data_IF_332168077339
#
_entry.id   IF_332168077339
#
_cell.length_a   1.000
_cell.length_b   1.000
_cell.length_c   1.000
_cell.angle_alpha   90.00
_cell.angle_beta   90.00
_cell.angle_gamma   90.00
#
_symmetry.space_group_name_H-M   'P 1'
#
loop_
_entity.id
_entity.type
_entity.pdbx_description
1 polymer ?
#
# COMPACT_ATOMS: atom_id res chain seq x y z
N UNK A 1 31.63 31.32 -17.18
CA UNK A 1 31.70 31.60 -16.07
C UNK A 1 30.75 31.30 -15.15
N UNK A 2 30.47 30.03 -14.11
CA UNK A 2 29.61 29.69 -13.35
C UNK A 2 28.81 30.71 -12.28
N UNK A 3 27.73 30.99 -12.60
CA UNK A 3 26.71 31.86 -11.53
C UNK A 3 26.87 31.57 -10.08
N UNK A 4 26.81 32.43 -9.38
CA UNK A 4 27.09 32.45 -7.63
C UNK A 4 25.81 31.12 -6.85
N UNK A 5 26.36 30.63 -6.56
CA UNK A 5 25.40 28.99 -5.92
C UNK A 5 24.38 29.84 -5.16
N UNK A 6 24.80 30.85 -4.00
CA UNK A 6 23.83 31.51 -3.13
C UNK A 6 22.66 32.11 -3.75
N UNK A 7 22.93 32.91 -5.12
CA UNK A 7 21.95 33.83 -5.62
C UNK A 7 21.18 33.11 -6.19
N UNK A 8 21.57 31.86 -6.97
CA UNK A 8 20.60 31.50 -8.10
C UNK A 8 19.95 30.24 -7.28
N UNK A 9 19.89 29.49 -5.72
CA UNK A 9 19.57 29.23 -4.95
C UNK A 9 18.19 30.06 -4.92
N UNK A 10 19.04 31.34 -3.85
CA UNK A 10 17.75 32.59 -3.19
C UNK A 10 16.79 32.78 -4.56
N UNK A 11 16.98 32.86 -5.80
CA UNK A 11 16.11 33.45 -7.03
C UNK A 11 15.38 32.28 -7.52
N UNK A 12 15.75 30.80 -7.21
CA UNK A 12 14.86 29.81 -7.11
C UNK A 12 14.22 29.90 -5.96
N UNK A 13 14.28 29.60 -4.92
CA UNK A 13 13.55 29.89 -3.87
C UNK A 13 11.94 31.30 -3.94
N UNK A 14 12.95 32.60 -4.62
CA UNK A 14 11.66 33.63 -4.62
C UNK A 14 10.67 33.03 -5.55
N UNK A 15 11.15 32.10 -6.81
CA UNK A 15 10.41 32.38 -8.23
C UNK A 15 9.58 30.47 -7.56
N UNK A 16 9.62 29.97 -6.54
CA UNK A 16 8.63 28.88 -6.25
C UNK A 16 7.66 29.56 -4.94
N UNK A 17 8.15 30.34 -4.37
CA UNK A 17 7.25 31.10 -3.57
C UNK A 17 6.23 31.76 -4.07
N UNK A 18 6.14 32.56 -5.77
CA UNK A 18 4.99 33.13 -6.59
C UNK A 18 3.83 31.80 -6.39
N UNK A 19 3.91 31.19 -6.78
CA UNK A 19 2.39 30.02 -6.84
C UNK A 19 2.17 29.54 -8.37
N UNK A 20 3.41 30.20 -9.04
CA UNK A 20 3.18 29.85 -10.54
C UNK A 20 3.40 28.89 -11.37
N UNK A 21 4.15 28.16 -10.96
CA UNK A 21 4.30 26.65 -11.10
C UNK A 21 3.42 25.98 -10.46
N UNK A 22 3.27 24.39 -10.54
CA UNK A 22 2.31 23.69 -9.80
C UNK A 22 3.72 22.77 -9.14
N UNK A 23 4.55 22.15 -9.69
CA UNK A 23 5.77 21.83 -9.47
C UNK A 23 6.65 22.41 -8.73
N UNK A 24 7.45 22.63 -7.90
CA UNK A 24 8.84 23.16 -7.53
C UNK A 24 10.17 22.70 -8.20
N UNK A 25 10.52 24.19 -9.03
CA UNK A 25 11.36 23.98 -9.40
C UNK A 25 12.63 23.96 -8.33
N UNK A 26 13.88 23.21 -9.56
CA UNK A 26 15.06 22.58 -8.12
C UNK A 26 16.24 23.74 -8.68
N UNK A 27 15.81 23.82 -10.36
CA UNK A 27 17.14 24.46 -11.70
C UNK A 27 16.71 25.48 -12.02
N UNK A 28 17.62 26.41 -12.22
CA UNK A 28 17.08 27.29 -13.28
C UNK A 28 16.93 27.59 -14.38
N UNK A 29 17.55 26.09 -15.09
CA UNK A 29 17.95 25.39 -16.64
C UNK A 29 16.38 25.24 -16.69
N UNK A 30 15.62 25.06 -15.72
CA UNK A 30 13.92 24.21 -15.82
C UNK A 30 12.93 26.28 -16.21
N UNK A 31 13.97 27.00 -16.01
CA UNK A 31 12.89 28.42 -16.71
C UNK A 31 13.32 28.72 -17.87
N UNK A 32 14.36 27.98 -18.75
CA UNK A 32 14.02 27.92 -19.95
C UNK A 32 13.26 28.21 -21.15
N UNK A 33 11.87 27.56 -21.03
CA UNK A 33 10.81 27.53 -21.76
C UNK A 33 10.26 28.76 -21.38
N UNK A 34 10.24 29.56 -20.89
CA UNK A 34 10.12 30.91 -20.38
C UNK A 34 8.79 31.06 -20.31
N UNK A 35 7.87 30.30 -19.70
CA UNK A 35 6.55 30.20 -19.35
C UNK A 35 6.56 30.27 -17.87
N UNK A 36 7.09 29.76 -16.76
CA UNK A 36 7.26 30.77 -15.94
C UNK A 36 7.25 32.59 -15.79
N UNK A 37 8.25 32.47 -16.57
CA UNK A 37 8.51 34.01 -16.48
C UNK A 37 7.07 35.14 -17.00
N UNK A 38 6.70 34.68 -17.90
CA UNK A 38 5.26 34.89 -18.50
C UNK A 38 4.28 34.65 -17.50
N UNK A 39 4.16 33.44 -17.06
CA UNK A 39 2.86 33.94 -15.69
C UNK A 39 3.62 34.69 -14.07
N UNK A 40 4.82 34.91 -14.14
CA UNK A 40 4.65 35.57 -13.23
C UNK A 40 4.43 37.26 -13.83
N UNK A 41 4.60 37.56 -14.75
CA UNK A 41 4.66 39.17 -15.65
C UNK A 41 3.00 39.03 -15.45
N UNK A 42 2.19 38.35 -15.76
CA UNK A 42 0.74 38.16 -15.85
C UNK A 42 0.55 38.90 -14.28
N UNK A 43 0.80 37.97 -13.65
CA UNK A 43 0.69 38.25 -12.01
C UNK A 43 0.78 39.30 -11.25
N UNK A 44 1.92 39.97 -11.92
CA UNK A 44 2.04 41.16 -11.89
C UNK A 44 0.87 42.34 -12.44
N UNK A 45 0.47 42.37 -13.69
CA UNK A 45 -0.23 43.39 -14.49
C UNK A 45 -1.19 42.58 -14.78
N UNK A 46 -1.56 41.43 -14.13
CA UNK A 46 -3.51 40.99 -14.50
C UNK A 46 -3.83 41.42 -16.13
N UNK A 47 -2.97 41.32 -17.07
CA UNK A 47 -3.11 41.45 -18.64
C UNK A 47 -3.24 40.33 -19.34
N UNK A 48 -4.34 40.44 -19.89
CA UNK A 48 -5.07 39.05 -20.86
C UNK A 48 -3.90 38.97 -21.75
N UNK A 49 -2.89 39.65 -21.93
CA UNK A 49 -2.11 39.33 -23.23
C UNK A 49 -0.99 38.56 -22.96
N UNK A 50 -0.31 37.97 -22.07
CA UNK A 50 0.10 36.57 -21.16
C UNK A 50 -0.13 35.51 -21.90
N UNK A 51 -1.71 35.43 -21.94
CA UNK A 51 -2.44 33.68 -21.85
C UNK A 51 -1.92 33.39 -23.25
N UNK A 52 -2.45 34.68 -24.56
CA UNK A 52 -1.73 34.31 -26.16
C UNK A 52 -0.65 33.88 -26.30
N UNK A 53 0.78 34.75 -25.30
CA UNK A 53 1.65 34.58 -25.62
C UNK A 53 2.40 33.01 -24.95
N UNK A 54 1.46 32.18 -24.41
CA UNK A 54 1.88 30.88 -23.37
C UNK A 54 2.04 29.80 -24.56
N UNK A 55 0.83 30.12 -25.87
CA UNK A 55 0.77 29.12 -27.10
C UNK A 55 1.96 29.10 -28.12
N UNK A 56 2.75 30.57 -27.70
CA UNK A 56 3.32 30.80 -29.09
C UNK A 56 4.74 30.27 -28.77
N UNK A 57 5.64 30.01 -29.75
CA UNK A 57 6.80 29.62 -30.11
C UNK A 57 8.09 29.64 -29.02
N UNK A 58 8.83 29.51 -28.27
CA UNK A 58 10.11 29.85 -27.69
C UNK A 58 10.64 31.30 -28.21
N UNK A 59 11.39 31.47 -29.42
CA UNK A 59 11.57 32.91 -29.52
C UNK A 59 10.49 34.15 -29.82
N UNK A 60 9.44 33.94 -29.89
CA UNK A 60 8.18 34.82 -29.47
C UNK A 60 8.26 35.01 -28.10
N UNK A 61 7.81 34.22 -27.19
CA UNK A 61 7.88 34.42 -26.01
C UNK A 61 8.91 34.80 -25.08
N UNK A 62 10.45 34.88 -25.73
CA UNK A 62 11.22 35.80 -25.03
C UNK A 62 11.39 36.94 -25.88
N UNK A 63 10.81 37.18 -26.72
CA UNK A 63 10.28 38.99 -27.51
C UNK A 63 9.45 39.11 -26.99
N UNK A 64 8.04 38.36 -26.09
CA UNK A 64 7.44 39.35 -24.95
C UNK A 64 7.78 40.14 -23.37
N UNK A 65 9.18 38.61 -23.24
CA UNK A 65 9.78 39.13 -21.86
C UNK A 65 10.72 40.12 -22.22
N UNK A 66 11.41 40.41 -22.86
CA UNK A 66 12.36 41.22 -23.77
C UNK A 66 11.80 42.90 -23.99
N UNK A 67 10.44 42.57 -24.70
CA UNK A 67 9.80 43.86 -25.00
C UNK A 67 9.07 44.50 -23.16
N UNK A 68 8.58 43.38 -22.32
CA UNK A 68 7.99 43.92 -20.92
C UNK A 68 9.55 44.41 -20.58
N UNK A 69 10.63 43.82 -20.57
CA UNK A 69 11.58 44.32 -19.65
C UNK A 69 11.76 45.53 -19.79
N UNK A 70 11.68 45.67 -21.36
CA UNK A 70 12.29 47.08 -21.87
C UNK A 70 11.43 48.42 -21.75
N UNK A 71 10.03 48.36 -21.84
CA UNK A 71 8.88 48.58 -21.39
C UNK A 71 9.07 49.48 -19.98
N UNK A 72 9.05 48.68 -18.99
CA UNK A 72 9.18 48.71 -17.95
C UNK A 72 10.72 49.20 -17.20
N UNK A 73 11.48 49.44 -17.89
CA UNK A 73 12.92 49.88 -17.86
C UNK A 73 13.00 51.55 -17.87
N UNK A 74 13.72 52.40 -17.23
CA UNK A 74 13.85 53.39 -17.11
C UNK A 74 14.64 54.51 -18.51
N UNK A 75 15.56 53.44 -18.31
CA UNK A 75 16.31 54.34 -19.39
C UNK A 75 16.31 52.85 -20.72
N UNK A 76 15.47 53.74 -22.02
CA UNK A 76 14.80 52.98 -23.34
C UNK A 76 16.04 51.94 -24.26
N UNK A 77 17.20 53.37 -23.83
CA UNK A 77 18.74 53.00 -24.79
C UNK A 77 19.36 51.63 -23.86
N UNK A 78 19.74 51.62 -22.65
CA UNK A 78 20.08 50.79 -21.97
C UNK A 78 19.32 49.10 -22.16
N UNK A 79 18.36 49.14 -22.43
CA UNK A 79 17.71 48.09 -22.03
C UNK A 79 17.70 47.18 -23.61
N UNK A 80 18.29 47.39 -24.38
CA UNK A 80 18.60 46.43 -25.76
C UNK A 80 19.62 45.58 -25.36
N UNK A 81 20.56 46.09 -24.48
CA UNK A 81 21.61 44.78 -24.23
C UNK A 81 21.75 44.58 -22.36
N UNK A 82 20.52 44.36 -21.99
CA UNK A 82 20.51 43.78 -20.59
C UNK A 82 19.97 42.31 -20.70
N UNK A 83 19.26 41.90 -21.72
CA UNK A 83 19.31 40.38 -21.95
C UNK A 83 19.41 39.72 -23.23
N UNK A 84 20.05 39.36 -23.78
CA UNK A 84 20.29 38.70 -25.01
C UNK A 84 19.65 37.68 -25.15
N UNK A 85 18.54 37.57 -26.41
CA UNK A 85 17.63 36.76 -27.14
C UNK A 85 18.22 35.67 -27.53
N UNK A 86 19.72 35.72 -27.52
CA UNK A 86 20.54 34.14 -28.06
C UNK A 86 20.98 33.48 -27.46
N UNK A 87 21.36 34.04 -26.08
CA UNK A 87 21.60 33.41 -24.48
C UNK A 87 20.82 33.12 -23.97
N UNK A 88 19.09 33.66 -24.20
CA UNK A 88 18.43 33.08 -23.52
C UNK A 88 17.75 31.38 -24.16
N UNK A 89 17.94 31.57 -25.71
CA UNK A 89 17.59 30.76 -26.38
C UNK A 89 18.56 29.43 -26.43
N UNK A 90 19.83 30.00 -26.36
CA UNK A 90 21.05 28.80 -25.64
C UNK A 90 20.62 28.24 -24.57
N UNK A 91 19.61 28.72 -23.17
CA UNK A 91 19.76 28.26 -22.02
C UNK A 91 20.62 28.40 -20.87
N UNK A 92 21.26 29.72 -21.17
CA UNK A 92 22.56 30.54 -20.85
C UNK A 92 22.23 30.34 -18.56
N UNK A 93 22.03 30.21 -17.95
CA UNK A 93 21.35 30.33 -16.28
C UNK A 93 21.96 31.78 -16.38
N UNK A 94 22.76 32.50 -16.75
CA UNK A 94 23.12 33.75 -16.16
C UNK A 94 22.05 34.79 -16.79
N UNK A 95 21.85 34.26 -18.42
CA UNK A 95 21.04 34.98 -18.62
C UNK A 95 19.44 34.93 -18.29
N UNK A 96 18.93 33.55 -17.71
CA UNK A 96 17.89 33.17 -16.40
C UNK A 96 18.06 34.51 -15.30
N UNK A 97 18.62 34.28 -14.90
CA UNK A 97 19.26 34.54 -13.09
C UNK A 97 18.78 35.92 -13.54
N UNK A 98 19.30 36.80 -15.04
CA UNK A 98 19.18 38.05 -15.06
C UNK A 98 17.68 38.39 -15.32
N UNK A 99 16.66 37.65 -15.88
CA UNK A 99 15.27 37.81 -16.18
C UNK A 99 15.08 37.90 -14.71
N UNK A 100 15.31 36.65 -14.30
CA UNK A 100 14.69 36.59 -12.59
C UNK A 100 14.70 38.00 -11.69
N UNK A 101 15.99 38.35 -11.38
CA UNK A 101 16.71 39.61 -10.74
C UNK A 101 15.52 40.55 -11.02
N UNK A 102 15.63 40.76 -12.34
CA UNK A 102 14.85 41.89 -12.82
C UNK A 102 13.38 41.87 -12.66
N UNK A 103 12.63 40.71 -12.56
CA UNK A 103 11.33 40.39 -12.12
C UNK A 103 11.11 40.21 -11.27
N UNK A 104 11.79 40.12 -10.15
CA UNK A 104 12.13 39.73 -8.63
C UNK A 104 12.00 41.80 -8.48
N UNK A 105 12.78 42.39 -8.93
CA UNK A 105 12.61 43.84 -8.90
C UNK A 105 11.07 44.40 -9.03
N UNK A 106 10.48 43.95 -10.18
CA UNK A 106 9.45 44.68 -10.90
C UNK A 106 7.89 44.10 -9.51
N UNK A 107 8.57 42.70 -9.13
CA UNK A 107 7.09 42.11 -8.34
C UNK A 107 7.30 43.01 -6.58
N UNK A 108 8.65 43.52 -6.49
CA UNK A 108 8.81 44.09 -5.23
C UNK A 108 8.45 45.58 -5.19
N UNK A 109 8.68 46.13 -6.58
CA UNK A 109 7.97 47.44 -6.76
C UNK A 109 6.01 47.66 -7.18
N UNK A 110 5.62 46.43 -7.54
CA UNK A 110 4.18 45.84 -7.40
C UNK A 110 3.44 46.85 -6.26
N UNK A 111 2.46 47.12 -6.16
CA UNK A 111 1.27 47.32 -4.98
C UNK A 111 0.67 45.89 -4.86
N UNK A 112 0.57 44.77 -5.80
CA UNK A 112 -0.31 43.80 -5.72
C UNK A 112 0.01 42.49 -4.84
N UNK A 113 1.19 42.23 -4.41
CA UNK A 113 1.17 41.90 -3.33
C UNK A 113 2.79 41.67 -2.72
N UNK A 114 2.68 42.65 -1.48
CA UNK A 114 4.29 42.31 -1.22
C UNK A 114 4.27 40.80 -0.59
N UNK A 115 5.32 40.41 -1.41
CA UNK A 115 5.14 38.76 -0.84
C UNK A 115 5.42 38.46 0.37
N UNK A 116 4.83 37.53 1.44
CA UNK A 116 5.40 37.30 3.03
C UNK A 116 6.69 36.79 3.02
N UNK A 117 7.29 37.51 2.80
CA UNK A 117 8.77 37.53 2.79
C UNK A 117 9.29 36.85 3.94
N UNK A 118 8.78 36.64 5.07
CA UNK A 118 9.11 35.94 6.37
C UNK A 118 8.86 34.37 5.99
N UNK A 119 8.42 33.82 4.85
CA UNK A 119 8.36 32.37 4.49
C UNK A 119 9.77 32.02 4.15
N UNK A 120 10.54 33.11 3.61
CA UNK A 120 11.88 32.35 3.55
C UNK A 120 12.74 31.97 4.90
N UNK A 121 13.94 31.33 4.69
CA UNK A 121 15.11 31.59 5.62
C UNK A 121 15.56 32.59 5.44
N UNK A 122 16.44 32.65 6.98
CA UNK A 122 17.30 33.89 7.03
C UNK A 122 18.38 33.83 5.94
N UNK A 123 18.94 33.29 5.42
CA UNK A 123 20.38 33.48 4.85
C UNK A 123 19.66 33.41 3.11
N UNK A 124 18.53 32.73 2.57
CA UNK A 124 17.63 33.30 1.17
C UNK A 124 17.30 34.93 1.35
N UNK A 125 16.56 35.52 2.82
CA UNK A 125 16.08 36.73 3.01
C UNK A 125 17.28 37.53 2.37
N UNK A 126 18.76 36.98 3.40
CA UNK A 126 20.00 37.91 3.36
C UNK A 126 20.22 38.29 1.44
N UNK A 127 20.63 37.13 0.83
CA UNK A 127 20.89 36.97 -0.69
C UNK A 127 20.03 37.86 -1.21
N UNK A 128 18.47 37.58 -1.66
CA UNK A 128 17.40 38.11 -2.02
C UNK A 128 17.41 39.84 -1.42
N UNK A 129 17.75 39.96 -0.22
CA UNK A 129 17.90 41.36 0.14
C UNK A 129 18.88 42.38 -0.72
N UNK A 130 20.21 41.71 -0.90
CA UNK A 130 21.40 41.49 -1.29
C UNK A 130 21.04 42.33 -2.92
N UNK A 131 20.45 41.87 -3.68
CA UNK A 131 20.17 41.52 -4.98
C UNK A 131 19.08 42.39 -5.08
N UNK A 132 18.18 42.90 -4.44
CA UNK A 132 17.11 44.05 -4.43
C UNK A 132 17.98 45.28 -4.24
N UNK A 133 18.64 45.34 -3.14
CA UNK A 133 19.64 46.56 -2.91
C UNK A 133 20.85 46.80 -4.01
N UNK A 134 21.18 46.28 -4.69
CA UNK A 134 22.45 45.84 -6.25
C UNK A 134 21.09 46.80 -6.85
N UNK A 135 20.29 46.21 -7.21
CA UNK A 135 19.29 46.54 -8.44
C UNK A 135 19.07 48.27 -7.96
N UNK A 136 18.71 48.68 -6.78
CA UNK A 136 18.23 50.07 -6.37
C UNK A 136 19.50 50.79 -6.48
N UNK A 137 20.91 50.19 -6.04
CA UNK A 137 22.01 51.18 -5.89
C UNK A 137 22.59 51.35 -7.69
N UNK A 138 22.20 50.25 -8.33
CA UNK A 138 22.47 50.78 -9.58
C UNK A 138 21.54 50.52 -10.90
N UNK A 139 20.31 51.47 -10.40
CA UNK A 139 19.14 51.24 -11.45
C UNK A 139 19.62 51.97 -13.14
N UNK A 140 20.75 52.95 -12.79
CA UNK A 140 20.86 53.48 -13.94
C UNK A 140 22.00 53.12 -15.56
N UNK A 141 22.92 52.20 -14.45
CA UNK A 141 23.76 51.12 -15.31
C UNK A 141 23.65 49.97 -14.92
N UNK A 142 22.58 49.56 -14.71
CA UNK A 142 22.02 47.77 -14.19
C UNK A 142 23.00 46.59 -15.55
N UNK A 143 22.88 47.40 -16.70
CA UNK A 143 23.09 46.79 -18.13
C UNK A 143 24.85 46.34 -17.44
N UNK A 144 25.73 47.12 -17.16
CA UNK A 144 27.56 46.90 -16.87
C UNK A 144 27.94 46.23 -15.79
N UNK A 145 26.80 46.67 -14.77
CA UNK A 145 26.94 45.40 -13.52
C UNK A 145 26.44 44.87 -12.86
N UNK A 146 25.42 44.23 -13.48
CA UNK A 146 24.71 42.74 -12.73
C UNK A 146 25.45 41.68 -13.50
N UNK A 147 25.68 41.66 -14.45
CA UNK A 147 26.96 40.29 -14.87
C UNK A 147 28.00 39.70 -13.93
N UNK A 148 29.04 41.50 -13.40
CA UNK A 148 29.93 40.93 -11.92
C UNK A 148 29.42 40.74 -11.07
N UNK A 149 28.37 41.27 -10.72
CA UNK A 149 27.37 40.83 -9.47
C UNK A 149 27.16 39.50 -8.95
N UNK A 150 26.21 39.10 -10.50
CA UNK A 150 26.08 37.63 -10.11
C UNK A 150 26.98 36.73 -10.27
N UNK A 151 28.40 36.92 -10.88
CA UNK A 151 29.48 36.03 -11.16
C UNK A 151 30.27 36.06 -9.96
N UNK A 152 30.48 37.16 -8.93
CA UNK A 152 31.71 37.21 -7.95
C UNK A 152 31.02 36.69 -6.66
N UNK A 153 31.93 36.10 -6.32
CA UNK A 153 32.22 35.63 -4.98
C UNK A 153 32.41 36.42 -4.13
N UNK A 154 31.38 36.36 -2.53
CA UNK A 154 31.39 37.63 -1.67
C UNK A 154 33.55 37.83 -1.17
N UNK A 155 33.84 38.67 -1.35
CA UNK A 155 34.57 39.29 0.34
C UNK A 155 33.95 40.26 1.12
N UNK A 156 33.96 39.97 2.32
CA UNK A 156 33.46 40.24 3.49
C UNK A 156 33.55 41.88 3.51
N UNK A 157 33.12 42.98 3.91
CA UNK A 157 33.51 44.21 4.10
C UNK A 157 33.63 44.30 5.85
N UNK A 158 34.86 44.43 6.24
CA UNK A 158 35.27 44.86 7.47
C UNK A 158 36.07 46.26 7.80
N UNK A 159 35.36 46.82 8.91
CA UNK A 159 35.74 48.47 9.21
C UNK A 159 37.10 48.79 9.87
N UNK A 160 37.04 49.86 9.24
CA UNK A 160 38.49 50.99 9.85
C UNK A 160 38.78 52.28 9.89
N UNK A 161 38.54 53.27 10.11
CA UNK A 161 39.26 54.59 10.58
C UNK A 161 40.71 54.52 10.04
N UNK A 162 41.40 55.59 9.84
CA UNK A 162 41.51 56.79 11.20
C UNK A 162 42.30 57.89 9.68
N UNK A 163 42.20 58.98 9.76
CA UNK A 163 42.74 60.39 10.63
C UNK A 163 43.65 61.53 9.50
N UNK A 164 44.09 62.12 9.16
CA UNK A 164 44.31 63.50 9.55
C UNK A 164 45.72 63.63 7.89
N UNK A 165 46.32 64.49 7.75
CA UNK A 165 46.40 66.01 7.76
C UNK A 165 46.58 66.83 6.72
N UNK A 166 46.03 68.76 7.12
CA UNK A 166 45.99 69.26 5.87
C UNK A 166 47.54 69.94 5.96
N UNK A 167 48.05 70.33 4.47
CA UNK A 167 48.72 72.18 3.99
C UNK A 167 48.70 72.31 2.75
N UNK A 168 47.27 72.92 1.98
CA UNK A 168 47.28 74.00 1.45
C UNK A 168 48.09 74.91 0.92
N UNK A 169 47.40 75.04 -0.76
CA UNK A 169 47.37 76.20 -1.02
C UNK A 169 46.21 76.29 -1.94
N UNK A 170 45.34 77.44 -1.58
CA UNK A 170 44.26 77.88 -2.01
C UNK A 170 43.81 78.54 -2.73
N UNK A 171 42.64 79.40 -4.15
CA UNK A 171 41.74 79.71 -2.99
C UNK A 171 40.08 79.59 -3.88
N UNK A 172 39.76 79.78 -2.52
CA UNK A 172 37.74 80.41 -2.55
C UNK A 172 36.58 78.80 -2.10
N UNK A 173 37.13 78.90 -0.47
CA UNK A 173 36.23 78.03 0.21
C UNK A 173 35.53 78.29 1.35
N UNK A 174 34.42 78.45 1.34
CA UNK A 174 33.33 78.15 2.44
C UNK A 174 31.89 77.85 2.14
N UNK A 175 32.08 75.98 1.93
CA UNK A 175 30.81 75.57 2.42
C UNK A 175 30.19 75.87 3.66
N UNK A 176 28.85 75.95 3.90
CA UNK A 176 28.65 76.20 4.99
C UNK A 176 28.18 74.64 5.74
N UNK A 177 29.20 73.90 6.20
CA UNK A 177 28.91 73.05 7.74
C UNK A 177 27.98 71.99 7.46
N UNK A 178 28.32 70.87 7.11
CA UNK A 178 27.27 69.66 6.75
C UNK A 178 27.04 69.51 8.34
N UNK A 179 25.99 69.66 8.69
CA UNK A 179 25.07 69.22 10.16
C UNK A 179 24.99 67.90 9.97
N UNK A 180 25.88 66.96 10.78
CA UNK A 180 26.02 65.55 10.98
C UNK A 180 24.28 65.48 11.49
N UNK A 181 22.76 64.86 11.07
CA UNK A 181 21.60 64.96 11.40
C UNK A 181 22.16 63.52 11.74
N UNK A 182 22.44 62.94 13.11
CA UNK A 182 21.78 61.70 13.97
C UNK A 182 20.36 61.80 13.34
N UNK A 183 20.11 61.04 12.29
CA UNK A 183 18.79 60.49 12.37
C UNK A 183 18.56 59.77 13.48
N UNK A 184 17.56 60.04 14.19
CA UNK A 184 16.89 59.47 15.29
C UNK A 184 16.14 58.27 14.27
N UNK A 185 16.39 57.31 14.97
CA UNK A 185 15.70 56.25 14.48
C UNK A 185 14.21 55.92 14.79
N UNK A 186 13.76 56.07 13.21
CA UNK A 186 11.88 56.20 13.07
C UNK A 186 11.55 55.35 13.85
N UNK A 187 11.53 55.24 14.93
CA UNK A 187 10.40 54.05 15.73
C UNK A 187 9.24 53.83 14.75
N UNK A 188 8.72 52.43 13.96
CA UNK A 188 7.68 52.33 13.47
C UNK A 188 6.11 53.25 13.57
N UNK A 189 5.53 54.29 13.15
CA UNK A 189 4.34 54.97 13.36
C UNK A 189 3.30 54.11 12.44
N UNK A 190 3.28 52.95 12.60
CA UNK A 190 2.50 52.14 11.73
C UNK A 190 2.11 50.63 12.74
N UNK A 191 1.23 50.89 14.25
CA UNK A 191 0.29 49.41 14.07
C UNK A 191 -0.07 50.79 15.72
N UNK A 192 -1.67 50.26 16.29
CA UNK A 192 -2.12 51.17 17.31
C UNK A 192 -1.56 50.28 18.70
N UNK A 193 -1.71 51.56 19.42
CA UNK A 193 -1.48 50.88 20.64
C UNK A 193 -2.51 49.86 21.25
N UNK A 194 -1.94 48.95 21.47
CA UNK A 194 -2.22 47.82 22.28
C UNK A 194 -1.20 47.83 23.66
N UNK A 195 -1.64 48.21 24.93
CA UNK A 195 -0.41 48.43 25.65
C UNK A 195 -0.43 47.00 26.53
N UNK A 196 1.24 46.73 26.71
CA UNK A 196 1.87 45.10 27.39
C UNK A 196 2.61 44.58 25.89
N UNK A 197 4.08 44.66 25.97
CA UNK A 197 4.68 43.68 25.85
C UNK A 197 6.06 44.27 26.15
N UNK A 198 7.03 44.53 26.66
CA UNK A 198 8.38 44.70 26.60
C UNK A 198 9.12 43.53 26.13
N UNK A 199 9.16 42.86 25.07
CA UNK A 199 9.79 42.23 24.78
C UNK A 199 10.50 42.17 23.03
N UNK A 200 11.75 41.77 23.43
CA UNK A 200 12.66 41.28 21.99
C UNK A 200 12.44 41.35 20.71
N UNK A 201 12.00 42.44 19.92
CA UNK A 201 11.29 42.70 19.27
C UNK A 201 12.06 41.30 17.97
N UNK A 202 11.37 40.33 17.56
CA UNK A 202 11.24 39.52 16.09
C UNK A 202 12.80 40.49 15.54
N UNK A 203 14.02 39.66 15.30
CA UNK A 203 15.02 40.29 14.53
C UNK A 203 14.60 40.72 13.32
N UNK A 204 14.88 42.08 13.01
CA UNK A 204 14.13 42.48 11.26
C UNK A 204 14.83 41.48 10.39
N UNK A 205 13.54 41.39 9.55
CA UNK A 205 13.76 40.81 8.45
C UNK A 205 14.68 41.50 7.54
N UNK A 206 15.92 40.79 6.70
CA UNK A 206 17.25 41.78 5.97
C UNK A 206 15.90 41.94 4.93
N UNK A 207 15.06 41.77 4.51
CA UNK A 207 14.11 42.13 3.15
C UNK A 207 13.28 43.28 3.81
N UNK A 208 12.73 43.11 4.80
CA UNK A 208 11.89 43.71 5.64
C UNK A 208 12.60 45.45 5.92
N UNK A 209 13.77 44.79 6.24
CA UNK A 209 14.97 46.62 6.05
C UNK A 209 15.09 47.48 5.03
N UNK A 210 15.37 46.71 4.03
CA UNK A 210 14.78 47.31 2.70
C UNK A 210 13.98 48.08 1.92
N UNK A 211 12.59 47.05 2.05
CA UNK A 211 11.63 47.71 1.71
C UNK A 211 10.67 48.67 2.92
N UNK A 212 11.80 48.73 4.03
CA UNK A 212 11.18 50.21 4.77
C UNK A 212 12.09 51.44 4.49
N UNK A 213 13.43 51.13 4.06
CA UNK A 213 14.32 52.12 3.10
C UNK A 213 13.20 53.38 2.47
N UNK A 214 13.37 54.68 2.84
CA UNK A 214 12.71 55.72 2.17
C UNK A 214 13.05 55.92 0.64
N UNK A 215 14.01 55.28 0.01
CA UNK A 215 14.98 55.07 -1.04
C UNK A 215 13.67 54.26 -1.72
N UNK A 216 13.84 52.97 -1.05
CA UNK A 216 12.76 52.02 -1.63
C UNK A 216 11.13 52.38 -2.27
N UNK A 217 10.30 52.96 -0.64
CA UNK A 217 9.14 53.23 -0.38
C UNK A 217 8.59 54.68 -1.68
N UNK A 218 9.62 55.31 -1.81
CA UNK A 218 9.40 56.59 -2.63
C UNK A 218 9.62 56.34 -4.05
N UNK A 219 10.61 55.06 -4.21
CA UNK A 219 10.63 54.84 -5.52
C UNK A 219 9.36 53.67 -6.44
N UNK A 220 8.70 52.47 -5.07
CA UNK A 220 7.89 52.40 -5.42
C UNK A 220 6.32 52.90 -5.54
N UNK A 221 6.24 54.09 -4.92
CA UNK A 221 5.42 55.04 -4.69
C UNK A 221 5.45 55.72 -6.31
N UNK A 222 6.51 56.58 -6.64
CA UNK A 222 6.64 56.99 -8.02
C UNK A 222 6.38 55.93 -9.16
N UNK A 223 6.83 54.53 -8.91
CA UNK A 223 5.96 53.57 -9.66
C UNK A 223 4.69 54.10 -10.21
N UNK A 224 4.01 53.40 -8.69
CA UNK A 224 2.70 53.38 -8.77
C UNK A 224 1.79 54.80 -9.46
N UNK A 225 2.20 56.04 -8.99
CA UNK A 225 2.00 56.64 -9.44
C UNK A 225 1.71 57.40 -11.09
N UNK A 226 3.04 57.06 -11.80
CA UNK A 226 3.04 56.74 -13.18
C UNK A 226 2.32 55.62 -13.36
N UNK A 227 1.55 54.19 -12.65
CA UNK A 227 1.05 53.50 -13.81
C UNK A 227 -0.23 54.27 -13.73
N UNK A 228 -0.89 54.68 -12.84
CA UNK A 228 -2.40 55.19 -12.58
C UNK A 228 -2.22 56.54 -13.66
N UNK A 229 -1.45 57.20 -13.71
CA UNK A 229 -1.49 58.31 -14.51
C UNK A 229 -1.62 57.69 -15.98
N UNK A 230 -1.30 56.50 -16.54
CA UNK A 230 -1.51 56.28 -17.81
C UNK A 230 -2.60 55.45 -18.23
N UNK A 231 -2.84 55.05 -16.78
CA UNK A 231 -4.27 54.09 -16.64
C UNK A 231 -5.36 54.95 -16.80
N UNK A 232 -5.53 56.44 -16.12
CA UNK A 232 -6.19 57.32 -16.49
C UNK A 232 -6.01 58.38 -17.42
N UNK A 233 -5.25 58.41 -17.98
CA UNK A 233 -4.99 59.21 -19.54
C UNK A 233 -5.60 58.12 -20.88
N UNK A 234 -5.56 57.42 -20.55
CA UNK A 234 -6.11 55.68 -21.32
C UNK A 234 -7.70 55.54 -21.31
N UNK A 235 -8.15 55.56 -20.06
CA UNK A 235 -9.76 55.75 -19.73
C UNK A 235 -10.45 57.14 -20.04
N UNK A 236 -9.08 57.99 -20.16
CA UNK A 236 -9.77 59.42 -20.83
C UNK A 236 -9.82 59.46 -21.89
N UNK A 237 -9.40 58.93 -23.18
CA UNK A 237 -8.89 58.20 -24.29
C UNK A 237 -10.30 57.87 -24.68
N UNK A 238 -10.82 56.47 -24.12
CA UNK A 238 -12.15 56.02 -24.05
C UNK A 238 -13.22 56.89 -24.07
N UNK A 239 -13.51 57.89 -22.64
CA UNK A 239 -14.31 58.35 -22.49
C UNK A 239 -14.39 59.28 -23.58
N UNK A 240 -13.60 60.16 -24.23
CA UNK A 240 -13.51 61.03 -25.45
C UNK A 240 -14.67 60.33 -26.41
N UNK A 241 -13.88 59.36 -26.58
CA UNK A 241 -14.24 58.07 -28.04
C UNK A 241 -15.92 58.05 -28.00
N UNK A 242 -16.40 57.54 -26.44
CA UNK A 242 -17.91 57.31 -26.29
C UNK A 242 -18.30 58.37 -26.05
N UNK A 243 -18.33 59.78 -25.97
CA UNK A 243 -18.68 60.92 -26.25
C UNK A 243 -18.97 61.18 -27.34
N UNK A 244 -18.35 60.81 -28.28
CA UNK A 244 -18.19 61.13 -29.62
C UNK A 244 -19.00 60.43 -30.35
N UNK A 245 -19.60 58.99 -29.80
CA UNK A 245 -20.41 58.19 -30.64
C UNK A 245 -22.01 58.44 -29.60
N UNK A 246 -22.03 59.19 -28.82
CA UNK A 246 -23.27 59.53 -27.70
C UNK A 246 -23.20 60.54 -29.22
N UNK A 247 -22.91 61.35 -29.50
CA UNK A 247 -23.41 62.86 -29.93
C UNK A 247 -23.65 62.63 -31.48
N UNK A 248 -23.00 60.78 -31.93
CA UNK A 248 -23.51 61.00 -33.23
C UNK A 248 -24.56 59.86 -32.83
N UNK A 249 -24.56 59.49 -32.26
CA UNK A 249 -26.54 58.66 -31.74
C UNK A 249 -27.62 59.59 -31.60
N UNK A 250 -27.00 60.62 -30.82
CA UNK A 250 -28.39 62.11 -30.80
C UNK A 250 -28.45 62.57 -31.72
N UNK A 251 -27.22 63.26 -32.82
CA UNK A 251 -27.70 63.37 -34.04
C UNK A 251 -28.47 62.57 -34.85
N UNK A 252 -28.49 60.83 -34.70
CA UNK A 252 -29.16 59.89 -35.89
C UNK A 252 -30.93 60.19 -35.30
N UNK A 253 -31.02 60.25 -33.71
CA UNK A 253 -31.94 59.87 -33.36
C UNK A 253 -32.84 61.56 -33.48
N UNK A 254 -32.14 62.82 -33.82
CA UNK A 254 -32.85 64.08 -33.84
C UNK A 254 -33.10 63.81 -35.34
N UNK A 255 -32.17 63.40 -36.42
CA UNK A 255 -32.85 63.13 -37.73
C UNK A 255 -34.26 62.06 -37.58
N UNK A 256 -34.11 61.24 -37.17
CA UNK A 256 -35.32 60.37 -36.58
C UNK A 256 -36.63 61.02 -36.21
N UNK A 257 -36.49 61.74 -35.28
CA UNK A 257 -37.23 63.08 -34.57
C UNK A 257 -37.89 63.48 -36.13
N UNK A 258 -37.14 64.46 -36.96
CA UNK A 258 -37.84 65.11 -37.33
C UNK A 258 -38.38 64.30 -38.70
N UNK A 259 -38.03 63.47 -39.23
CA UNK A 259 -39.00 62.43 -39.92
C UNK A 259 -39.95 61.97 -39.48
N UNK A 260 -40.33 61.95 -38.47
CA UNK A 260 -41.46 61.49 -37.44
C UNK A 260 -42.36 62.53 -37.52
N UNK A 261 -42.02 64.08 -37.19
CA UNK A 261 -42.49 65.07 -37.18
C UNK A 261 -42.73 65.98 -38.81
N UNK A 262 -42.08 65.11 -39.51
CA UNK A 262 -42.74 65.53 -41.40
C UNK A 262 -43.82 64.30 -41.47
N UNK A 263 -43.70 63.53 -41.00
CA UNK A 263 -44.30 62.20 -41.53
C UNK A 263 -45.75 62.45 -40.41
N UNK A 264 -45.85 63.12 -39.39
CA UNK A 264 -47.47 63.25 -38.35
C UNK A 264 -48.10 64.63 -39.31
N UNK A 265 -47.23 65.25 -39.42
CA UNK A 265 -47.58 66.63 -40.45
C UNK A 265 -48.39 66.13 -42.13
N UNK A 266 -47.78 65.09 -42.40
CA UNK A 266 -48.42 64.44 -43.56
C UNK A 266 -49.69 63.87 -43.51
N UNK A 267 -49.75 63.27 -42.12
CA UNK A 267 -50.66 62.13 -41.65
C UNK A 267 -51.92 62.50 -41.54
N UNK A 268 -51.52 64.14 -40.79
CA UNK A 268 -52.80 65.53 -39.94
C UNK A 268 -53.29 65.53 -41.44
N UNK A 269 -52.82 65.98 -42.04
CA UNK A 269 -53.04 66.73 -43.47
C UNK A 269 -53.80 65.57 -44.56
N UNK A 270 -53.43 64.50 -44.27
CA UNK A 270 -53.98 63.24 -45.30
C UNK A 270 -55.88 63.16 -44.27
N UNK A 271 -55.55 63.28 -42.68
CA UNK A 271 -56.61 63.00 -42.06
C UNK A 271 -57.72 63.85 -42.13
N UNK A 272 -57.62 65.51 -42.66
CA UNK A 272 -58.31 66.34 -42.42
C UNK A 272 -58.78 66.11 -44.55
N UNK A 273 -58.82 65.05 -44.95
CA UNK A 273 -59.15 64.86 -46.32
C UNK A 273 -59.62 63.42 -45.92
N UNK A 274 -61.16 63.07 -45.57
CA UNK A 274 -61.30 62.23 -45.02
C UNK A 274 -61.54 60.68 -45.55
N UNK A 275 -61.17 60.02 -45.50
CA UNK A 275 -61.50 58.13 -44.94
C UNK A 275 -60.70 57.33 -44.94
N UNK A 276 -59.67 57.43 -45.13
CA UNK A 276 -58.69 56.07 -44.31
C UNK A 276 -58.68 56.01 -42.90
N UNK A 277 -58.92 57.10 -41.81
CA UNK A 277 -58.41 56.49 -40.14
C UNK A 277 -59.46 55.63 -39.90
N UNK A 278 -60.49 55.17 -40.24
CA UNK A 278 -60.95 53.77 -39.87
C UNK A 278 -60.53 52.30 -40.45
N UNK A 279 -60.24 51.98 -41.19
CA UNK A 279 -59.55 50.82 -42.09
C UNK A 279 -58.02 51.17 -41.00
N UNK A 280 -56.91 51.83 -40.82
CA UNK A 280 -55.96 52.20 -40.35
C UNK A 280 -56.47 51.57 -38.62
N UNK A 281 -57.55 52.49 -37.79
CA UNK A 281 -57.91 51.85 -36.90
C UNK A 281 -57.91 50.13 -36.96
N UNK A 282 -58.64 49.61 -37.68
CA UNK A 282 -58.90 48.29 -37.77
C UNK A 282 -57.99 47.41 -37.67
N UNK A 283 -56.85 48.08 -38.48
CA UNK A 283 -55.95 47.24 -38.59
C UNK A 283 -54.33 47.27 -37.51
N UNK A 284 -54.63 48.54 -36.75
CA UNK A 284 -54.00 48.75 -35.08
C UNK A 284 -54.70 48.17 -34.27
N UNK A 285 -55.65 47.39 -34.23
CA UNK A 285 -56.69 46.37 -33.73
C UNK A 285 -56.47 45.03 -33.87
N UNK A 286 -56.17 44.54 -35.06
CA UNK A 286 -55.88 43.63 -35.65
C UNK A 286 -54.31 43.15 -35.12
N UNK A 287 -53.65 44.24 -35.24
CA UNK A 287 -51.89 44.17 -35.25
C UNK A 287 -51.58 44.02 -33.85
N UNK A 288 -52.43 44.83 -32.85
CA UNK A 288 -52.43 44.90 -31.34
C UNK A 288 -52.87 43.50 -30.60
N UNK A 289 -54.11 43.01 -31.30
CA UNK A 289 -54.67 41.41 -31.05
C UNK A 289 -53.60 40.29 -31.84
N UNK A 290 -53.01 40.36 -32.42
CA UNK A 290 -51.83 39.59 -33.26
C UNK A 290 -50.92 39.53 -32.21
N UNK A 291 -50.23 41.03 -31.85
CA UNK A 291 -48.96 40.56 -30.90
C UNK A 291 -49.55 40.30 -29.48
N UNK A 292 -50.86 40.48 -28.53
CA UNK A 292 -51.00 39.61 -28.07
C UNK A 292 -51.36 37.85 -27.84
N UNK A 293 -51.64 37.71 -28.81
CA UNK A 293 -52.12 36.13 -29.28
C UNK A 293 -50.16 35.58 -29.50
N UNK A 294 -49.30 36.26 -29.77
CA UNK A 294 -48.01 36.09 -30.17
C UNK A 294 -47.51 36.18 -28.85
N UNK A 295 -47.38 36.98 -27.97
CA UNK A 295 -47.07 36.98 -26.42
C UNK A 295 -47.29 36.30 -25.92
N UNK A 296 -48.53 35.76 -26.24
CA UNK A 296 -49.19 34.55 -25.78
C UNK A 296 -48.71 33.18 -25.65
N UNK A 297 -48.54 33.09 -27.01
CA UNK A 297 -47.74 31.68 -27.85
C UNK A 297 -46.27 31.78 -26.84
N UNK A 298 -45.75 32.95 -27.47
CA UNK A 298 -44.75 33.04 -26.23
C UNK A 298 -44.04 32.42 -25.00
N UNK A 299 -45.27 33.08 -24.08
CA UNK A 299 -45.15 32.45 -23.07
C UNK A 299 -45.89 30.89 -22.75
N UNK A 300 -46.59 30.45 -23.85
CA UNK A 300 -46.76 29.02 -23.54
C UNK A 300 -45.40 28.15 -24.00
N UNK A 301 -44.88 28.95 -25.07
CA UNK A 301 -43.39 28.13 -25.67
C UNK A 301 -42.84 28.16 -23.92
N UNK A 302 -42.65 29.24 -23.13
CA UNK A 302 -41.70 29.38 -21.81
C UNK A 302 -42.27 28.19 -20.95
N UNK A 303 -43.58 27.86 -20.86
CA UNK A 303 -44.00 27.36 -19.84
C UNK A 303 -43.72 25.45 -20.67
N UNK A 304 -43.88 25.76 -21.40
CA UNK A 304 -43.11 24.03 -22.00
C UNK A 304 -41.71 23.85 -21.93
N UNK A 305 -41.54 24.97 -22.33
CA UNK A 305 -39.45 24.70 -22.02
C UNK A 305 -39.18 24.07 -20.63
N UNK A 306 -39.93 24.79 -19.58
CA UNK A 306 -39.89 24.79 -18.25
C UNK A 306 -40.26 23.13 -17.90
N UNK A 307 -41.49 23.45 -18.24
CA UNK A 307 -42.16 21.60 -18.30
C UNK A 307 -41.36 20.36 -18.98
N UNK A 308 -40.38 20.57 -20.10
CA UNK A 308 -39.46 19.97 -20.41
C UNK A 308 -38.27 19.65 -19.91
N UNK A 309 -37.96 20.88 -19.48
CA UNK A 309 -36.67 20.57 -18.56
C UNK A 309 -37.15 19.56 -17.15
N UNK A 310 -38.39 19.71 -16.46
CA UNK A 310 -38.91 19.08 -15.41
C UNK A 310 -38.80 17.66 -15.69
N UNK A 311 -39.70 17.26 -16.75
CA UNK A 311 -39.83 15.97 -17.32
C UNK A 311 -38.16 15.31 -17.86
N UNK A 312 -37.32 15.84 -18.68
CA UNK A 312 -36.22 15.42 -18.97
C UNK A 312 -35.12 15.28 -17.07
N UNK A 313 -35.70 16.16 -16.05
CA UNK A 313 -35.20 15.76 -15.41
C UNK A 313 -35.29 14.76 -14.52
N UNK A 314 -36.75 14.50 -14.56
CA UNK A 314 -37.15 12.99 -14.00
C UNK A 314 -37.12 12.26 -14.73
N UNK A 315 -36.76 11.95 -16.05
CA UNK A 315 -36.15 11.04 -16.62
C UNK A 315 -34.41 10.26 -16.89
N UNK A 316 -33.64 11.36 -16.01
CA UNK A 316 -32.74 11.33 -15.50
C UNK A 316 -32.42 10.42 -14.28
N UNK A 317 -33.56 11.32 -13.38
CA UNK A 317 -33.62 10.65 -12.19
C UNK A 317 -34.28 8.77 -11.97
N UNK A 318 -35.44 8.44 -13.06
CA UNK A 318 -35.51 7.65 -13.56
C UNK A 318 -34.33 6.63 -13.82
N UNK A 319 -33.86 6.71 -14.65
CA UNK A 319 -32.79 6.25 -15.35
C UNK A 319 -31.68 5.82 -14.10
N UNK A 320 -31.73 6.71 -13.47
CA UNK A 320 -30.53 6.13 -12.52
C UNK A 320 -31.36 5.48 -11.67
N UNK A 321 -32.47 5.53 -10.85
CA UNK A 321 -33.31 4.58 -10.32
C UNK A 321 -33.17 2.69 -10.98
N UNK A 322 -33.53 3.04 -12.32
CA UNK A 322 -33.52 1.75 -13.29
C UNK A 322 -32.23 0.88 -13.20
N UNK A 323 -30.77 2.01 -13.33
CA UNK A 323 -29.57 1.38 -13.20
C UNK A 323 -29.45 0.61 -11.80
N UNK A 324 -29.43 1.44 -10.80
CA UNK A 324 -29.67 0.52 -9.27
C UNK A 324 -30.24 -0.62 -9.21
N UNK A 325 -31.78 -0.69 -9.67
CA UNK A 325 -32.60 -2.14 -9.98
C UNK A 325 -31.55 -3.30 -10.90
N UNK A 326 -31.02 -2.37 -11.62
CA UNK A 326 -30.87 -3.33 -12.84
C UNK A 326 -29.25 -3.89 -11.98
N UNK A 327 -28.64 -3.03 -11.48
CA UNK A 327 -27.20 -3.25 -10.32
C UNK A 327 -27.88 -4.78 -9.49
N UNK A 328 -28.43 -4.05 -8.73
CA UNK A 328 -29.13 -4.94 -7.88
C UNK A 328 -30.16 -6.59 -8.40
N UNK A 329 -30.46 -6.25 -9.55
CA UNK A 329 -30.48 -7.85 -9.97
C UNK A 329 -29.77 -8.51 -10.61
N UNK A 330 -28.75 -7.99 -11.35
CA UNK A 330 -27.36 -8.91 -11.71
C UNK A 330 -26.52 -9.20 -10.26
N UNK A 331 -26.87 -8.42 -9.55
CA UNK A 331 -26.16 -9.20 -7.96
C UNK A 331 -26.92 -10.04 -7.22
N UNK A 332 -28.38 -10.15 -7.27
CA UNK A 332 -29.40 -11.21 -7.05
C UNK A 332 -28.80 -12.57 -7.79
N UNK A 333 -28.90 -12.12 -9.51
CA UNK A 333 -28.96 -13.37 -10.40
C UNK A 333 -27.33 -13.58 -10.11
N UNK A 334 -26.32 -13.15 -9.73
CA UNK A 334 -25.24 -13.75 -9.00
C UNK A 334 -25.32 -14.29 -7.51
N UNK A 335 -25.74 -13.98 -6.98
CA UNK A 335 -25.94 -15.03 -5.71
C UNK A 335 -26.71 -16.20 -5.91
N UNK A 336 -27.72 -16.26 -7.07
CA UNK A 336 -28.57 -17.39 -7.39
C UNK A 336 -27.71 -18.80 -7.78
N UNK A 337 -26.89 -18.34 -9.18
CA UNK A 337 -26.02 -18.96 -9.70
C UNK A 337 -24.72 -19.30 -8.32
N UNK A 338 -24.14 -18.57 -7.41
CA UNK A 338 -23.61 -19.36 -5.99
C UNK A 338 -23.66 -20.35 -5.56
N UNK A 339 -25.55 -20.30 -5.24
CA UNK A 339 -26.29 -21.27 -4.42
C UNK A 339 -26.74 -22.12 -5.39
N UNK A 340 -26.67 -21.93 -6.40
CA UNK A 340 -27.11 -23.76 -7.36
C UNK A 340 -25.44 -24.18 -7.24
N UNK A 341 -24.47 -23.57 -7.53
CA UNK A 341 -23.52 -24.08 -7.44
C UNK A 341 -23.24 -24.73 -6.36
N UNK A 342 -23.47 -24.38 -5.06
CA UNK A 342 -22.84 -25.14 -3.73
C UNK A 342 -24.46 -26.49 -3.42
N UNK A 343 -25.16 -26.13 -4.06
CA UNK A 343 -26.28 -27.19 -4.18
C UNK A 343 -25.77 -28.10 -4.95
N UNK A 344 -24.96 -27.71 -5.87
CA UNK A 344 -24.58 -29.06 -6.85
C UNK A 344 -23.16 -29.52 -6.32
N UNK A 345 -22.64 -29.16 -5.64
CA UNK A 345 -21.53 -29.40 -4.63
C UNK A 345 -22.37 -30.22 -3.60
N UNK A 346 -22.99 -30.01 -2.74
CA UNK A 346 -23.63 -30.66 -2.14
C UNK A 346 -24.24 -31.77 -2.20
N UNK A 347 -24.92 -31.74 -3.55
CA UNK A 347 -25.44 -33.04 -3.94
C UNK A 347 -24.37 -33.77 -4.13
N UNK A 348 -23.72 -33.72 -5.04
CA UNK A 348 -22.39 -34.56 -5.23
C UNK A 348 -21.46 -35.40 -4.23
N UNK A 349 -21.39 -34.40 -3.27
CA UNK A 349 -20.94 -35.05 -2.07
C UNK A 349 -22.04 -36.16 -1.02
N UNK A 350 -23.11 -35.19 -1.41
CA UNK A 350 -24.04 -36.65 -0.98
C UNK A 350 -24.12 -38.23 -1.56
N UNK A 351 -24.34 -37.95 -2.95
CA UNK A 351 -23.93 -39.03 -3.39
C UNK A 351 -22.43 -39.73 -3.33
N UNK A 352 -21.81 -38.83 -3.33
CA UNK A 352 -20.57 -39.77 -3.33
C UNK A 352 -20.07 -40.46 -1.81
N UNK A 353 -21.20 -40.11 -0.80
CA UNK A 353 -20.80 -40.34 0.48
C UNK A 353 -21.66 -41.53 0.55
N UNK A 354 -22.58 -41.52 0.03
CA UNK A 354 -24.25 -42.53 -0.02
C UNK A 354 -23.54 -43.85 -1.03
N UNK A 355 -22.62 -43.52 -1.79
CA UNK A 355 -21.89 -44.90 -2.51
C UNK A 355 -21.14 -45.43 -2.47
N UNK A 356 -20.20 -44.60 -1.31
CA UNK A 356 -19.17 -45.38 -0.32
C UNK A 356 -19.74 -46.14 0.79
N UNK A 357 -21.04 -45.58 1.70
CA UNK A 357 -21.50 -46.30 2.51
C UNK A 357 -22.29 -47.83 2.19
N UNK A 358 -22.74 -47.58 0.79
CA UNK A 358 -23.62 -48.60 -0.06
C UNK A 358 -21.78 -50.33 0.06
N UNK A 359 -21.28 -49.13 -0.86
CA UNK A 359 -19.84 -50.15 -1.34
C UNK A 359 -19.57 -50.41 0.60
N UNK A 360 -19.18 -50.25 1.40
CA UNK A 360 -18.52 -50.37 2.68
C UNK A 360 -19.71 -51.79 3.53
N UNK A 361 -21.30 -51.06 3.14
CA UNK A 361 -21.81 -51.98 4.00
C UNK A 361 -22.18 -53.50 2.91
N UNK A 362 -22.31 -53.74 1.16
CA UNK A 362 -21.69 -54.47 0.35
C UNK A 362 -20.42 -55.44 0.76
N UNK A 363 -19.53 -54.78 1.44
CA UNK A 363 -17.89 -55.60 1.51
C UNK A 363 -18.31 -56.20 2.97
N UNK A 364 -19.01 -55.63 4.04
CA UNK A 364 -18.87 -56.01 5.50
C UNK A 364 -20.08 -56.84 5.19
N UNK A 365 -21.33 -57.31 3.94
CA UNK A 365 -22.03 -58.27 4.28
C UNK A 365 -21.63 -58.89 3.49
N UNK A 366 -20.51 -59.53 2.24
CA UNK A 366 -19.71 -60.33 2.23
C UNK A 366 -18.69 -60.88 3.20
N UNK A 367 -18.14 -59.99 3.67
CA UNK A 367 -17.24 -60.38 4.59
C UNK A 367 -17.91 -61.44 5.65
N UNK A 368 -19.63 -61.14 6.46
CA UNK A 368 -20.19 -61.67 7.15
C UNK A 368 -20.73 -62.97 6.53
N UNK A 369 -20.67 -63.00 5.14
CA UNK A 369 -21.17 -64.34 4.42
C UNK A 369 -20.30 -65.36 4.54
N UNK A 370 -18.66 -65.04 3.95
CA UNK A 370 -17.34 -65.78 4.59
C UNK A 370 -17.12 -66.22 5.61
N UNK A 371 -17.19 -65.28 6.57
CA UNK A 371 -17.19 -65.84 8.18
C UNK A 371 -18.30 -66.52 8.47
N UNK A 372 -19.75 -67.26 7.79
CA UNK A 372 -20.39 -67.79 8.31
C UNK A 372 -20.13 -69.12 7.49
N UNK A 373 -19.52 -68.86 6.30
CA UNK A 373 -19.46 -70.12 5.88
C UNK A 373 -18.44 -70.45 6.39
N UNK A 374 -16.82 -70.27 6.88
CA UNK A 374 -16.43 -70.79 7.44
C UNK A 374 -16.50 -71.11 9.06
N UNK A 375 -17.03 -70.23 9.34
CA UNK A 375 -18.07 -71.04 10.85
C UNK A 375 -18.72 -72.27 10.55
N UNK A 376 -19.63 -72.89 9.60
CA UNK A 376 -19.95 -73.64 9.49
C UNK A 376 -18.87 -75.40 8.46
N UNK A 377 -17.77 -74.78 7.85
CA UNK A 377 -16.81 -75.39 7.92
C UNK A 377 -16.09 -76.16 9.23
N UNK A 378 -15.98 -75.30 10.06
CA UNK A 378 -15.42 -75.36 11.41
C UNK A 378 -16.23 -76.26 12.08
N UNK A 379 -17.73 -75.89 12.37
CA UNK A 379 -18.80 -77.14 13.18
C UNK A 379 -18.82 -78.36 12.43
N UNK A 380 -18.38 -78.42 11.20
CA UNK A 380 -18.55 -79.71 10.37
C UNK A 380 -17.15 -80.27 10.64
N UNK A 381 -15.73 -79.88 11.19
CA UNK A 381 -14.61 -80.44 11.41
C UNK A 381 -14.91 -80.75 13.08
N UNK A 382 -15.53 -79.89 13.92
CA UNK A 382 -15.97 -80.12 15.01
C UNK A 382 -16.46 -81.38 15.26
N UNK A 383 -18.03 -81.37 14.46
CA UNK A 383 -18.51 -82.86 14.60
C UNK A 383 -18.03 -84.23 14.06
N UNK A 384 -16.96 -83.74 13.49
CA UNK A 384 -15.52 -85.09 12.62
C UNK A 384 -15.19 -85.14 13.58
N UNK A 385 -14.37 -84.24 14.74
CA UNK A 385 -13.40 -84.83 15.12
C UNK A 385 -14.14 -85.18 16.87
N UNK A 386 -15.29 -84.67 17.19
CA UNK A 386 -16.37 -85.45 18.33
C UNK A 386 -16.46 -86.86 17.89
N UNK A 387 -16.77 -86.60 16.80
CA UNK A 387 -17.46 -88.57 16.32
C UNK A 387 -15.69 -89.39 16.00
N UNK A 388 -14.82 -88.68 15.80
CA UNK A 388 -13.28 -89.44 15.87
C UNK A 388 -13.31 -89.53 17.37
N UNK A 389 -12.70 -88.82 18.73
CA UNK A 389 -13.16 -88.94 19.92
C UNK A 389 -14.24 -90.32 20.65
N UNK A 390 -15.52 -90.32 20.17
CA UNK A 390 -16.38 -91.32 20.55
C UNK A 390 -15.65 -92.51 20.09
N UNK A 391 -15.52 -92.52 19.19
CA UNK A 391 -14.57 -93.85 18.39
C UNK A 391 -13.28 -94.38 19.39
N UNK A 392 -13.02 -93.26 19.62
CA UNK A 392 -11.10 -93.81 20.39
C UNK A 392 -11.47 -94.10 21.40
N UNK A 393 -12.88 -93.29 22.04
CA UNK A 393 -13.50 -93.58 23.75
C UNK A 393 -13.86 -94.67 23.94
N UNK A 394 -15.16 -95.70 22.50
CA UNK A 394 -14.98 -97.09 22.60
C UNK A 394 -14.40 -97.96 22.39
N UNK A 395 -13.18 -97.43 21.94
CA UNK A 395 -12.14 -98.37 21.50
C UNK A 395 -10.96 -98.69 22.99
N UNK A 396 -11.04 -97.60 23.36
CA UNK A 396 -10.53 -97.38 24.96
C UNK A 396 -11.05 -98.17 25.77
N UNK A 397 -12.53 -98.60 25.61
CA UNK A 397 -13.44 -98.84 26.61
C UNK A 397 -13.14 -100.35 26.30
N UNK A 398 -13.34 -100.91 24.91
CA UNK A 398 -13.27 -101.91 24.54
C UNK A 398 -11.70 -102.83 25.02
N UNK A 399 -10.56 -102.04 25.08
CA UNK A 399 -9.25 -102.06 25.59
C UNK A 399 -9.54 -102.72 27.40
N UNK A 400 -10.20 -101.59 27.61
CA UNK A 400 -10.39 -101.75 29.19
C UNK A 400 -11.53 -103.17 29.51
N UNK A 401 -12.63 -103.64 28.22
CA UNK A 401 -13.53 -104.43 28.58
C UNK A 401 -12.61 -105.89 28.65
N UNK A 402 -11.84 -106.04 27.62
CA UNK A 402 -10.48 -106.92 27.12
C UNK A 402 -9.79 -107.08 28.24
N UNK A 403 -9.30 -105.90 28.82
CA UNK A 403 -7.96 -106.22 29.99
C UNK A 403 -8.68 -106.66 31.66
N UNK A 404 -10.19 -106.29 31.28
CA UNK A 404 -10.69 -106.85 33.15
C UNK A 404 -11.38 -107.96 32.33
N UNK A 405 -12.20 -108.84 31.37
CA UNK A 405 -12.10 -109.77 30.96
C UNK A 405 -10.72 -110.78 31.63
N UNK A 406 -9.86 -110.95 31.08
CA UNK A 406 -8.47 -111.19 31.23
C UNK A 406 -7.79 -111.31 32.91
N UNK A 407 -8.80 -110.54 33.44
CA UNK A 407 -8.28 -110.28 35.05
C UNK A 407 -9.09 -110.92 35.40
N UNK A 408 -9.85 -111.84 34.75
CA UNK A 408 -10.84 -113.40 35.54
C UNK A 408 -10.21 -114.62 35.23
N UNK A 409 -9.57 -114.87 34.01
CA UNK A 409 -9.60 -115.84 33.62
C UNK A 409 -7.94 -116.89 33.99
N UNK A 410 -6.75 -115.95 34.79
CA UNK A 410 -5.80 -115.98 34.81
C UNK A 410 -5.56 -116.43 36.54
N UNK A 411 -6.86 -116.78 36.73
CA UNK A 411 -6.44 -116.98 38.82
C UNK A 411 -6.73 -118.26 38.53
N UNK A 412 -6.98 -118.89 37.46
CA UNK A 412 -6.82 -120.69 37.72
C UNK A 412 -5.10 -121.28 37.07
N UNK A 413 -5.29 -120.07 36.53
CA UNK A 413 -3.22 -120.83 35.92
C UNK A 413 -2.40 -120.40 37.09
N UNK A 414 -2.72 -119.38 38.04
CA UNK A 414 -1.84 -118.70 39.00
C UNK A 414 -2.32 -119.58 40.34
N UNK A 415 -3.60 -120.43 40.23
CA UNK A 415 -3.33 -121.49 41.50
C UNK A 415 -2.52 -122.70 41.01
N UNK A 416 -2.60 -122.94 39.03
CA UNK A 416 -1.85 -124.44 39.36
C UNK A 416 -0.35 -123.55 39.64
N UNK A 417 -0.40 -122.90 39.27
CA UNK A 417 1.85 -122.24 39.37
C UNK A 417 1.97 -122.45 40.54
N UNK A 418 0.74 -122.01 41.94
CA UNK A 418 0.78 -122.02 43.34
C UNK A 418 1.18 -123.59 43.56
N UNK A 419 0.09 -124.46 43.32
CA UNK A 419 0.18 -125.82 43.60
C UNK A 419 1.23 -126.43 42.95
N UNK A 420 1.96 -126.53 41.93
CA UNK A 420 3.13 -126.89 41.24
C UNK A 420 3.84 -126.45 41.94
N UNK A 421 3.95 -125.54 42.66
CA UNK A 421 5.23 -124.78 43.28
C UNK A 421 5.62 -125.39 44.75
N UNK A 422 3.95 -125.78 45.74
CA UNK A 422 3.91 -126.17 46.36
C UNK A 422 4.65 -127.72 46.64
N UNK A 423 4.35 -128.71 45.44
CA UNK A 423 4.60 -129.75 45.00
C UNK A 423 6.35 -130.04 44.74
N UNK A 424 6.89 -128.68 44.23
CA UNK A 424 8.31 -128.98 44.19
C UNK A 424 9.23 -128.67 45.37
N UNK A 425 8.64 -127.55 45.83
CA UNK A 425 9.48 -127.83 47.48
C UNK A 425 8.76 -128.73 48.45
N UNK A 426 7.67 -129.50 48.20
CA UNK A 426 7.68 -130.63 48.88
C UNK A 426 8.42 -131.50 49.01
N UNK A 427 8.74 -132.01 47.51
CA UNK A 427 10.05 -132.82 46.61
C UNK A 427 11.17 -132.38 47.33
N UNK A 428 11.87 -131.52 47.22
CA UNK A 428 13.17 -130.83 47.89
C UNK A 428 13.24 -131.39 49.47
N UNK A 429 11.97 -130.64 49.92
CA UNK A 429 12.00 -131.26 51.30
C UNK A 429 12.71 -132.98 51.78
N UNK A 430 11.55 -133.90 51.09
CA UNK A 430 11.93 -134.56 50.75
C UNK A 430 13.52 -135.80 50.76
N UNK A 431 13.92 -134.80 49.71
CA UNK A 431 15.44 -134.72 49.11
C UNK A 431 16.69 -134.87 50.22
N UNK A 432 16.04 -133.77 51.23
CA UNK A 432 17.17 -133.63 52.13
C UNK A 432 16.84 -133.78 53.33
N UNK A 433 15.70 -134.77 54.05
CA UNK A 433 15.90 -135.60 54.80
C UNK A 433 16.42 -136.66 54.44
N UNK A 434 16.55 -137.64 52.81
CA UNK A 434 16.91 -138.68 52.50
C UNK A 434 18.52 -138.50 52.66
N UNK A 435 18.97 -137.57 52.20
CA UNK A 435 20.47 -136.98 52.28
C UNK A 435 20.99 -136.86 53.99
N UNK A 436 20.03 -136.46 54.25
CA UNK A 436 20.72 -136.38 56.53
C UNK A 436 20.76 -138.07 56.77
N UNK A 437 19.70 -138.63 56.44
CA UNK A 437 19.89 -140.02 56.68
C UNK A 437 21.08 -140.96 56.31
N UNK A 438 21.32 -140.90 55.13
CA UNK A 438 22.23 -141.39 54.19
C UNK A 438 23.42 -140.94 54.98
N UNK A 439 23.65 -139.92 55.17
CA UNK A 439 25.42 -138.89 55.97
C UNK A 439 24.54 -139.62 57.41
N UNK A 440 23.77 -139.50 58.38
CA UNK A 440 23.72 -140.17 59.53
C UNK A 440 24.43 -141.80 59.40
N UNK A 441 24.05 -142.73 58.21
CA UNK A 441 24.31 -143.84 57.96
C UNK A 441 26.24 -144.21 57.84
N UNK A 442 26.35 -143.21 56.93
CA UNK A 442 28.02 -142.69 56.73
C UNK A 442 28.80 -142.80 57.80
N UNK A 443 28.24 -141.78 58.40
CA UNK A 443 28.67 -141.77 60.17
C UNK A 443 29.51 -142.63 60.71
N UNK A 444 28.09 -143.82 61.03
CA UNK A 444 27.64 -145.10 61.74
C UNK A 444 29.05 -146.05 61.23
N UNK A 445 29.07 -145.89 59.62
CA UNK A 445 30.04 -146.95 59.31
C UNK A 445 31.56 -146.71 59.35
N UNK A 446 31.58 -144.93 59.56
CA UNK A 446 33.02 -144.55 59.46
C UNK A 446 33.43 -144.83 61.19
N UNK A 447 32.59 -144.64 62.26
CA UNK A 447 32.85 -145.08 63.66
C UNK A 447 32.99 -146.45 63.69
N UNK A 448 31.82 -147.41 63.09
CA UNK A 448 32.58 -148.80 63.35
C UNK A 448 33.90 -149.17 62.76
N UNK A 449 34.12 -149.01 61.48
CA UNK A 449 35.46 -148.77 60.72
C UNK A 449 36.83 -148.76 61.90
N UNK A 450 36.61 -147.55 62.47
CA UNK A 450 37.13 -146.89 63.28
C UNK A 450 37.35 -148.03 64.78
N UNK A 451 36.38 -148.23 64.75
CA UNK A 451 36.98 -149.07 66.17
C UNK A 451 37.05 -150.52 66.01
N UNK A 452 36.62 -151.34 64.57
CA UNK A 452 37.31 -152.23 64.45
C UNK A 452 39.17 -152.54 63.70
N UNK A 453 39.02 -151.54 63.01
CA UNK A 453 40.70 -150.87 62.87
C UNK A 453 41.28 -150.45 64.34
N UNK A 454 41.19 -150.20 65.77
CA UNK A 454 41.79 -149.91 67.04
C UNK A 454 41.36 -151.35 67.46
N UNK A 455 40.57 -152.36 67.35
CA UNK A 455 40.32 -153.72 67.86
C UNK A 455 41.57 -154.39 67.16
N UNK A 456 42.13 -154.22 65.77
CA UNK A 456 42.86 -155.04 64.99
C UNK A 456 44.38 -154.54 65.27
N UNK A 457 44.71 -153.27 65.58
CA UNK A 457 45.54 -152.65 65.90
C UNK A 457 46.08 -153.51 67.36
N UNK A 458 45.10 -153.37 68.57
CA UNK A 458 45.65 -154.17 69.99
C UNK A 458 45.42 -155.71 69.49
N UNK A 459 45.24 -156.51 68.92
CA UNK A 459 45.20 -158.36 68.48
C UNK A 459 46.83 -158.00 67.86
N UNK A 460 47.08 -157.09 67.21
CA UNK A 460 48.73 -157.36 66.58
C UNK A 460 49.65 -157.38 67.69
N UNK A 461 48.98 -156.29 68.24
CA UNK A 461 50.00 -155.73 69.54
C UNK A 461 50.39 -157.26 70.80
N UNK A 462 48.87 -157.64 71.19
CA UNK A 462 49.07 -159.25 71.55
C UNK A 462 50.08 -160.40 71.14
N UNK A 463 50.11 -160.52 69.91
CA UNK A 463 50.48 -161.58 68.53
C UNK A 463 52.09 -161.23 69.07
N UNK A 464 52.19 -160.36 69.19
CA UNK A 464 54.10 -159.59 69.28
C UNK A 464 54.38 -159.55 70.25
N UNK A 465 53.79 -159.68 71.25
CA UNK A 465 54.18 -159.98 72.88
C UNK A 465 54.53 -161.26 73.34
N UNK A 466 52.99 -162.32 72.52
CA UNK A 466 53.38 -163.75 72.91
C UNK A 466 54.54 -164.29 72.20
N UNK A 467 54.52 -163.58 70.72
CA UNK A 467 56.01 -164.31 70.27
C UNK A 467 57.32 -163.79 71.40
N UNK A 468 57.10 -162.91 71.88
CA UNK A 468 58.36 -161.84 72.13
C UNK A 468 58.71 -163.34 73.95
N UNK A 469 57.49 -163.92 74.25
CA UNK A 469 57.75 -164.44 75.75
C UNK A 469 57.73 -166.19 75.61
N UNK A 470 58.37 -166.74 73.94
CA UNK A 470 58.67 -167.99 73.32
C UNK A 470 60.15 -167.36 73.58
N UNK A 471 61.32 -166.61 73.39
CA UNK A 471 62.57 -166.22 73.93
C UNK A 471 63.40 -166.35 74.95
N UNK A 472 62.66 -166.40 76.24
CA UNK A 472 63.22 -166.53 77.64
C UNK A 472 62.66 -167.45 78.47
N UNK A 473 63.49 -168.69 78.77
CA UNK A 473 63.07 -169.90 79.41
C UNK A 473 61.86 -170.65 78.97
#
# INVERSE_FOLDING_TARGET
MSLHGARAAALLAWVNSTKVCPDPLNDLSQLQDCSVFIRIIQKIHRSKEGESVLEQPLPERISFIRGFLQKHCRHKLAAENLVSAQKLLDGEELALAKVAVLLLYHTSMSCKSPGDWNEFDYKTQVELASILKFVLDNEESLNENLEPFLLRNALPSSSGTSSSSFEEHSPLLSLPHKREVRFLELQKIASFPGTNNMLPSPPSSPMGDIMQTPQFQLRRLKKQLAFERENRDGLEVELAENRKLIIEKEAQISMMQQRIDRLAKLNEKQAADQLEPKEMEELREKNESLVGRLHEAFRQCQDLKTEKAQMDRKINQLSEENGDLSFKLREIASHMVQLQEALNELSEEHNAALAQSQEKQGQLENELRAALQDKKSLEEKIEILQGKISLLEDQLAKLEECSAQQKGEVMGDILKLEEEKQLREAALQSERCRFEEEKQQLGSLITSLQSSLSESQRAQERLEQDLQARDAE
#
